data_IF_436518313755
#
_entry.id   IF_436518313755
#
_cell.length_a   1.000
_cell.length_b   1.000
_cell.length_c   1.000
_cell.angle_alpha   90.00
_cell.angle_beta   90.00
_cell.angle_gamma   90.00
#
_symmetry.space_group_name_H-M   'P 1'
#
loop_
_entity.id
_entity.type
_entity.pdbx_description
1 polymer ?
#
# COMPACT_ATOMS: atom_id res chain seq x y z
N UNK A 1 -14.24 -0.61 12.09
CA UNK A 1 -14.81 0.70 11.58
C UNK A 1 -13.10 1.06 11.73
N UNK A 2 -12.64 0.92 10.39
CA UNK A 2 -10.95 0.81 9.99
C UNK A 2 -10.18 1.79 8.81
N UNK A 3 -11.77 1.69 7.93
CA UNK A 3 -11.62 2.39 6.79
C UNK A 3 -11.75 3.85 6.67
N UNK A 4 -12.29 4.23 7.59
CA UNK A 4 -12.02 5.92 8.08
C UNK A 4 -11.02 6.88 8.12
N UNK A 5 -9.91 6.19 8.46
CA UNK A 5 -8.97 6.85 8.82
C UNK A 5 -7.67 6.69 7.73
N UNK A 6 -8.32 6.19 6.19
CA UNK A 6 -6.98 6.33 5.66
C UNK A 6 -6.94 7.20 4.49
N UNK A 7 -6.24 8.02 4.95
CA UNK A 7 -5.93 10.03 4.06
C UNK A 7 -4.99 9.83 2.72
N UNK A 8 -5.83 10.38 1.55
CA UNK A 8 -5.16 11.01 0.63
C UNK A 8 -3.85 11.64 0.85
N UNK A 9 -2.56 11.02 0.50
CA UNK A 9 -1.29 11.77 0.67
C UNK A 9 -0.42 11.39 1.97
N UNK A 10 -1.37 10.75 2.96
CA UNK A 10 -0.41 9.97 4.12
C UNK A 10 0.11 8.41 3.67
N UNK A 11 1.82 8.18 4.09
CA UNK A 11 2.35 7.11 4.23
C UNK A 11 1.71 5.80 5.01
N UNK A 12 1.25 4.71 4.89
CA UNK A 12 0.37 3.71 5.88
C UNK A 12 1.33 2.47 5.46
N UNK A 13 1.63 1.42 6.12
CA UNK A 13 2.07 0.49 6.35
C UNK A 13 0.87 -0.76 5.64
N UNK A 14 1.73 -1.63 4.26
CA UNK A 14 0.76 -2.24 3.49
C UNK A 14 1.27 -3.55 3.90
N UNK A 15 0.14 -4.49 4.10
CA UNK A 15 0.65 -5.96 3.79
C UNK A 15 0.11 -6.31 2.64
N UNK A 16 0.56 -7.00 1.61
CA UNK A 16 -0.18 -7.89 0.53
C UNK A 16 0.01 -9.38 0.40
N UNK A 17 -0.71 -10.31 0.54
CA UNK A 17 -0.35 -11.61 0.55
C UNK A 17 0.34 -11.94 -0.92
N UNK A 18 0.36 -10.93 -1.55
CA UNK A 18 1.18 -11.17 -2.83
C UNK A 18 3.30 -10.93 -2.45
N UNK A 19 3.12 -9.91 -1.75
CA UNK A 19 4.73 -9.47 -1.50
C UNK A 19 4.85 -10.35 0.13
N UNK A 20 5.87 -10.84 0.13
CA UNK A 20 6.42 -11.30 1.13
C UNK A 20 6.77 -10.66 2.52
N UNK A 21 6.61 -9.35 2.61
CA UNK A 21 6.95 -8.71 3.43
C UNK A 21 6.26 -7.11 3.37
N UNK A 22 5.65 -6.89 4.62
CA UNK A 22 5.08 -5.51 4.74
C UNK A 22 6.29 -4.28 4.33
N UNK A 23 5.41 -3.27 3.17
CA UNK A 23 5.80 -2.43 2.50
C UNK A 23 5.39 -1.00 3.20
N UNK A 24 5.63 0.19 2.78
CA UNK A 24 5.25 1.73 2.80
C UNK A 24 4.84 2.18 1.50
N UNK A 25 3.88 2.33 1.65
CA UNK A 25 2.63 3.02 0.53
C UNK A 25 2.34 4.01 1.34
N UNK A 26 2.41 5.46 -0.04
CA UNK A 26 1.84 6.49 -0.20
C UNK A 26 0.78 6.62 -0.55
N UNK A 27 -0.78 6.78 0.08
CA UNK A 27 -2.34 6.83 -0.70
C UNK A 27 -2.24 7.62 -1.54
N UNK A 28 -2.06 7.64 -2.83
CA UNK A 28 -2.41 8.31 -3.98
C UNK A 28 -4.12 8.45 -4.11
N UNK A 29 -4.78 7.24 -4.39
CA UNK A 29 -6.06 7.43 -4.35
C UNK A 29 -7.08 6.48 -3.45
N UNK A 30 -8.19 6.73 -3.26
CA UNK A 30 -9.62 6.08 -2.39
C UNK A 30 -9.97 5.39 -3.03
N UNK A 31 -10.61 4.51 -3.06
CA UNK A 31 -11.82 3.93 -4.06
C UNK A 31 -12.94 3.33 -2.60
N UNK A 32 -13.80 2.96 -2.93
CA UNK A 32 -14.58 1.81 -1.78
C UNK A 32 -14.56 1.20 -1.21
N UNK A 33 -13.61 0.36 -1.84
CA UNK A 33 -12.75 -1.18 -0.54
C UNK A 33 -11.59 -1.19 -0.89
N UNK A 34 -10.66 -0.08 -2.20
CA UNK A 34 -9.22 -0.31 -1.74
C UNK A 34 -9.14 1.06 -2.09
N UNK A 35 -7.30 0.98 -1.78
CA UNK A 35 -6.64 2.35 -2.02
C UNK A 35 -5.82 2.26 -3.46
N UNK A 36 -5.70 3.42 -4.04
CA UNK A 36 -4.22 2.83 -4.93
C UNK A 36 -3.04 3.82 -4.01
N UNK A 37 -2.07 3.13 -3.81
CA UNK A 37 -0.95 3.53 -3.24
C UNK A 37 0.38 3.43 -4.15
N UNK A 38 1.02 4.43 -3.60
CA UNK A 38 2.71 4.71 -3.90
C UNK A 38 3.75 4.02 -3.54
N UNK A 39 4.71 3.19 -3.64
CA UNK A 39 4.86 2.69 -2.76
C UNK A 39 6.87 3.07 -3.02
N UNK A 40 6.61 3.52 -1.65
CA UNK A 40 7.65 4.39 -1.18
C UNK A 40 9.26 3.78 -0.80
N UNK A 41 9.09 2.71 0.37
CA UNK A 41 9.75 1.69 1.02
C UNK A 41 8.91 0.18 1.20
N UNK A 42 10.05 -0.36 0.39
CA UNK A 42 9.32 -2.08 -0.15
C UNK A 42 10.90 -2.64 0.46
N UNK A 43 11.07 -3.80 0.81
CA UNK A 43 11.74 -5.07 0.81
C UNK A 43 12.79 -5.05 -0.34
N UNK A 44 13.60 -4.97 -0.43
CA UNK A 44 14.73 -5.59 -1.37
C UNK A 44 14.07 -6.69 -2.71
N UNK A 45 13.62 -7.74 -1.87
CA UNK A 45 13.15 -8.95 -2.05
C UNK A 45 11.69 -8.54 -2.91
N UNK A 46 10.72 -7.63 -2.74
CA UNK A 46 9.88 -6.91 -2.87
C UNK A 46 10.08 -6.16 -4.18
N UNK A 47 10.75 -5.65 -4.49
CA UNK A 47 11.71 -3.98 -4.89
C UNK A 47 11.50 -4.07 -6.23
N UNK A 48 12.23 -5.79 -6.72
CA UNK A 48 11.65 -6.01 -8.11
C UNK A 48 10.33 -6.00 -8.43
N UNK A 49 9.38 -6.79 -7.71
CA UNK A 49 8.20 -6.97 -7.84
C UNK A 49 7.44 -5.46 -8.07
N UNK A 50 7.68 -4.93 -7.27
CA UNK A 50 7.24 -3.19 -7.03
C UNK A 50 7.36 -2.31 -8.20
N UNK A 51 8.90 -2.33 -8.32
CA UNK A 51 9.12 -2.19 -10.00
C UNK A 51 8.75 -1.97 -11.09
N UNK A 52 8.31 -3.23 -11.52
CA UNK A 52 7.43 -3.93 -12.42
C UNK A 52 6.07 -3.77 -12.09
N UNK A 53 5.65 -3.52 -11.30
CA UNK A 53 4.29 -2.34 -11.11
C UNK A 53 4.31 -1.04 -11.11
N UNK A 54 5.23 -0.45 -11.51
CA UNK A 54 5.45 1.18 -11.63
C UNK A 54 5.35 1.69 -9.92
N UNK A 55 5.87 1.26 -8.87
CA UNK A 55 5.46 1.28 -7.88
C UNK A 55 4.27 1.59 -7.32
N UNK A 56 3.37 1.43 -7.96
CA UNK A 56 1.94 1.63 -7.96
C UNK A 56 0.88 0.32 -7.86
N UNK A 57 0.45 0.58 -6.36
CA UNK A 57 -0.47 -1.17 -5.38
C UNK A 57 -1.56 -0.56 -5.37
N UNK A 58 -2.35 -1.56 -5.88
CA UNK A 58 -4.20 -1.27 -5.39
C UNK A 58 -4.26 -2.21 -4.25
N UNK A 59 -4.63 -2.12 -3.11
CA UNK A 59 -4.70 -2.70 -1.88
C UNK A 59 -5.90 -2.10 -1.36
N UNK A 60 -7.00 -3.64 -0.84
CA UNK A 60 -8.05 -3.31 0.24
C UNK A 60 -7.81 -2.69 1.67
N UNK A 61 -8.64 -1.69 1.85
CA UNK A 61 -8.70 -1.39 3.03
C UNK A 61 -8.20 -2.28 4.20
N UNK A 62 -8.22 -3.48 4.30
CA UNK A 62 -8.37 -4.17 5.39
C UNK A 62 -6.44 -5.37 5.44
N UNK A 63 -6.16 -4.45 4.23
CA UNK A 63 -4.44 -4.68 3.93
C UNK A 63 -3.80 -3.32 4.45
N UNK A 64 -4.48 -2.59 4.83
CA UNK A 64 -3.63 -0.87 4.92
C UNK A 64 -3.54 -0.67 6.89
N UNK A 65 -2.10 -0.60 7.50
CA UNK A 65 -2.30 -0.37 8.73
C UNK A 65 -1.64 0.89 8.78
N UNK A 66 -2.15 1.33 9.40
CA UNK A 66 -1.66 2.65 10.48
C UNK A 66 -0.19 2.38 10.91
N UNK A 67 0.81 3.17 10.78
CA UNK A 67 1.81 3.02 11.70
C UNK A 67 2.03 4.00 12.70
#
# INVERSE_FOLDING_TARGET
>A
MEADLIVVGNTYQCASPLLEECFKGKVEKLYDLSALVEVRDSSQIDTTRVQELNKRLVIPFSQIVEI
#
